data_IF_057300055127
#
_entry.id   IF_057300055127
#
_cell.length_a   1.000
_cell.length_b   1.000
_cell.length_c   1.000
_cell.angle_alpha   90.00
_cell.angle_beta   90.00
_cell.angle_gamma   90.00
#
_symmetry.space_group_name_H-M   'P 1'
#
loop_
_entity.id
_entity.type
_entity.pdbx_description
1 polymer ?
#
# COMPACT_ATOMS: atom_id res chain seq x y z
N UNK A 1 21.23 16.92 -4.80
CA UNK A 1 22.12 15.71 -4.61
C UNK A 1 21.59 14.87 -5.70
N UNK A 2 22.70 13.83 -6.39
CA UNK A 2 22.14 12.67 -7.46
C UNK A 2 22.58 11.31 -6.65
N UNK A 3 22.01 10.53 -6.70
CA UNK A 3 22.01 9.25 -6.58
C UNK A 3 22.99 8.91 -7.03
N UNK A 4 23.87 7.97 -6.35
CA UNK A 4 24.72 6.91 -6.68
C UNK A 4 23.98 5.84 -7.43
N UNK A 5 24.02 5.59 -8.61
CA UNK A 5 23.29 3.87 -9.21
C UNK A 5 23.45 3.08 -8.44
N UNK A 6 22.65 1.92 -7.62
CA UNK A 6 23.15 0.99 -7.47
C UNK A 6 22.54 -0.08 -8.29
N UNK A 7 23.68 -1.13 -8.19
CA UNK A 7 23.70 -2.71 -9.01
C UNK A 7 22.55 -3.52 -8.98
N UNK A 8 21.94 -3.74 -10.01
CA UNK A 8 21.04 -4.47 -10.31
C UNK A 8 20.98 -6.23 -10.45
N UNK A 9 20.66 -7.11 -9.42
CA UNK A 9 20.90 -8.34 -9.47
C UNK A 9 19.72 -9.69 -9.85
N UNK A 10 19.57 -9.96 -10.75
CA UNK A 10 18.77 -11.02 -11.54
C UNK A 10 18.43 -11.99 -10.53
N UNK A 11 17.10 -12.25 -9.66
CA UNK A 11 16.83 -13.63 -9.10
C UNK A 11 17.03 -14.53 -9.80
N UNK A 12 17.54 -15.90 -9.27
CA UNK A 12 17.16 -17.03 -10.07
C UNK A 12 17.61 -18.17 -8.93
N UNK A 13 16.70 -18.92 -8.75
CA UNK A 13 15.55 -18.73 -10.12
C UNK A 13 14.36 -17.20 -9.58
N UNK A 14 13.40 -16.89 -10.32
CA UNK A 14 12.77 -15.80 -9.84
C UNK A 14 11.72 -16.40 -8.84
N UNK A 15 11.82 -15.52 -7.62
CA UNK A 15 10.72 -15.43 -6.35
C UNK A 15 9.34 -15.50 -7.18
N UNK A 16 8.14 -16.21 -6.23
CA UNK A 16 6.65 -16.64 -6.72
C UNK A 16 6.51 -15.06 -6.27
N UNK A 17 5.48 -14.25 -6.81
CA UNK A 17 4.32 -13.60 -6.32
C UNK A 17 4.21 -13.76 -5.10
N UNK A 18 4.47 -13.17 -3.99
CA UNK A 18 3.81 -13.31 -2.34
C UNK A 18 1.89 -12.71 -2.56
N UNK A 19 1.34 -14.04 -2.25
CA UNK A 19 -0.12 -13.35 -2.54
C UNK A 19 -0.52 -12.94 -1.12
N UNK A 20 -0.21 -14.13 0.16
CA UNK A 20 -0.99 -14.53 1.25
C UNK A 20 0.21 -13.30 2.48
N UNK A 21 -0.82 -12.63 3.38
CA UNK A 21 0.01 -11.96 4.12
C UNK A 21 0.91 -10.75 4.11
N UNK A 22 0.32 -10.30 2.94
CA UNK A 22 1.64 -9.63 1.97
C UNK A 22 0.28 -8.23 1.39
N UNK A 23 0.72 -7.11 1.92
CA UNK A 23 -0.02 -5.49 1.45
C UNK A 23 1.00 -4.63 0.67
N UNK A 24 1.39 -4.29 -0.51
CA UNK A 24 1.52 -3.53 -1.00
C UNK A 24 0.81 -2.21 -1.18
N UNK A 25 2.05 -0.82 -0.56
CA UNK A 25 1.29 0.47 -0.46
C UNK A 25 2.03 1.65 -1.07
N UNK A 26 1.62 2.18 -1.28
CA UNK A 26 2.49 3.64 -1.33
C UNK A 26 1.74 4.78 -1.25
N UNK A 27 2.55 5.62 -0.67
CA UNK A 27 1.70 7.23 -0.05
C UNK A 27 2.31 8.05 -1.24
N UNK A 28 1.73 8.70 -1.57
CA UNK A 28 1.76 10.07 -2.63
C UNK A 28 1.17 11.42 -2.16
N UNK A 29 1.80 12.80 -2.59
CA UNK A 29 1.18 14.20 -2.15
C UNK A 29 2.02 15.41 -2.90
N UNK A 30 1.28 16.13 -2.99
CA UNK A 30 2.25 17.65 -3.42
C UNK A 30 1.33 18.84 -2.60
N UNK A 31 1.27 19.85 -3.15
CA UNK A 31 1.08 21.13 -1.71
C UNK A 31 -0.31 21.59 -1.45
N UNK A 32 -1.26 20.38 -1.20
CA UNK A 32 -2.50 20.22 -0.75
C UNK A 32 -3.05 18.81 -0.84
N UNK A 33 -2.43 18.48 -1.44
CA UNK A 33 -3.46 17.19 -1.27
C UNK A 33 -2.30 15.45 -1.04
N UNK A 34 -2.93 14.91 -0.40
CA UNK A 34 -2.44 13.62 -0.50
C UNK A 34 -3.18 12.00 -1.02
N UNK A 35 -2.18 10.91 -1.10
CA UNK A 35 -2.92 9.15 -1.76
C UNK A 35 -2.70 8.66 -1.01
N UNK A 36 -3.40 7.74 -0.63
CA UNK A 36 -2.93 6.56 -0.44
C UNK A 36 -3.37 5.36 -0.62
N UNK A 37 -2.59 4.72 -1.45
CA UNK A 37 -2.81 3.35 -2.20
C UNK A 37 -2.74 1.98 -1.61
N UNK A 38 -3.22 0.83 -1.19
CA UNK A 38 -2.92 -0.04 -0.62
C UNK A 38 -3.93 -1.55 -1.43
N UNK A 39 -2.81 -2.45 -1.77
CA UNK A 39 -2.90 -3.63 -2.57
C UNK A 39 -3.24 -5.05 -1.43
N UNK A 40 -3.91 -5.67 -1.10
CA UNK A 40 -3.99 -7.06 -0.35
C UNK A 40 -4.62 -8.20 -1.11
N UNK A 41 -3.53 -8.54 -1.76
CA UNK A 41 -3.77 -9.33 -3.22
C UNK A 41 -4.55 -11.26 -2.44
N UNK A 42 -4.35 -11.01 -1.25
CA UNK A 42 -4.84 -11.99 -0.21
C UNK A 42 -6.30 -12.52 0.13
N UNK A 43 -6.86 -11.22 -0.22
CA UNK A 43 -8.00 -10.89 -0.11
C UNK A 43 -8.97 -10.24 -1.40
N UNK A 44 -7.98 -10.15 -2.58
CA UNK A 44 -7.83 -9.50 -3.77
C UNK A 44 -9.04 -8.35 -3.52
N UNK A 45 -8.49 -7.24 -2.53
CA UNK A 45 -8.69 -6.22 -1.93
C UNK A 45 -7.99 -4.65 -2.32
N UNK A 46 -8.34 -4.13 -2.88
CA UNK A 46 -7.59 -2.60 -3.42
C UNK A 46 -8.08 -1.37 -2.23
N UNK A 47 -7.70 -0.74 -1.64
CA UNK A 47 -7.99 0.37 -1.65
C UNK A 47 -7.44 1.98 -1.87
N UNK A 48 -8.21 2.78 -2.14
CA UNK A 48 -7.50 4.12 -2.80
C UNK A 48 -8.13 5.48 -1.79
N UNK A 49 -7.13 5.72 -1.26
CA UNK A 49 -7.71 7.07 -0.37
C UNK A 49 -6.99 8.16 -0.80
N UNK A 50 -8.13 9.27 -1.04
CA UNK A 50 -7.67 10.45 -1.60
C UNK A 50 -8.17 11.83 -0.94
N UNK A 51 -7.05 12.98 -0.61
CA UNK A 51 -7.57 13.67 0.34
C UNK A 51 -7.10 15.20 0.16
N UNK A 52 -7.57 16.35 0.24
CA UNK A 52 -7.53 17.72 -0.31
C UNK A 52 -6.78 17.89 1.22
N UNK A 53 -6.42 17.63 1.75
CA UNK A 53 -5.68 17.97 3.05
C UNK A 53 -4.24 17.45 3.29
N UNK A 54 -3.50 18.12 4.04
CA UNK A 54 -2.42 17.52 4.33
C UNK A 54 -2.76 16.86 6.26
N UNK A 55 -2.99 15.71 5.62
CA UNK A 55 -3.13 14.15 7.41
C UNK A 55 -1.60 14.20 6.92
N UNK A 56 -1.28 13.46 8.28
CA UNK A 56 0.06 12.85 8.59
C UNK A 56 -0.15 11.58 7.76
N UNK A 57 0.93 10.21 7.22
CA UNK A 57 0.77 9.34 6.72
C UNK A 57 0.88 8.15 7.56
N UNK A 58 0.79 7.92 8.84
CA UNK A 58 0.59 7.51 10.28
C UNK A 58 -0.99 7.53 10.32
N UNK A 59 -1.81 8.51 9.86
CA UNK A 59 -2.76 8.61 10.22
C UNK A 59 -3.68 7.92 9.29
N UNK A 60 -2.69 8.04 7.70
CA UNK A 60 -3.46 7.24 6.80
C UNK A 60 -3.68 5.89 6.36
N UNK A 61 -2.70 5.58 6.70
CA UNK A 61 -2.39 4.16 7.12
C UNK A 61 -3.15 3.53 7.85
N UNK A 62 -2.77 4.08 9.28
CA UNK A 62 -4.19 3.29 10.23
C UNK A 62 -5.17 3.54 10.06
N UNK A 63 -6.56 4.69 9.51
CA UNK A 63 -7.14 4.51 8.81
C UNK A 63 -7.66 3.81 8.04
N UNK A 64 -6.62 3.00 6.99
CA UNK A 64 -7.07 2.04 5.94
C UNK A 64 -6.72 0.71 6.29
N UNK A 65 -5.70 0.34 7.53
CA UNK A 65 -5.39 -0.42 8.28
C UNK A 65 -6.93 -1.12 8.72
N UNK A 66 -7.55 -0.56 9.31
CA UNK A 66 -9.16 -0.80 9.88
C UNK A 66 -10.39 -0.80 8.55
N UNK A 67 -10.11 -0.61 8.35
CA UNK A 67 -11.16 -0.20 6.83
C UNK A 67 -10.73 -2.07 6.12
N UNK A 68 -9.76 -1.94 6.15
CA UNK A 68 -9.00 -3.62 5.41
C UNK A 68 -10.16 -4.55 6.76
N UNK A 69 -9.38 -4.22 7.74
CA UNK A 69 -10.06 -5.30 9.01
C UNK A 69 -11.80 -5.35 8.74
N UNK A 70 -12.42 -4.65 8.54
CA UNK A 70 -13.74 -4.08 8.57
C UNK A 70 -14.48 -5.07 7.23
N UNK A 71 -13.45 -4.74 6.61
CA UNK A 71 -14.15 -5.33 4.70
C UNK A 71 -13.92 -6.89 4.91
N UNK A 72 -12.80 -7.25 5.35
CA UNK A 72 -12.57 -8.92 5.65
C UNK A 72 -13.52 -9.53 6.27
N UNK A 73 -13.85 -8.74 7.70
CA UNK A 73 -15.06 -9.37 8.64
C UNK A 73 -16.39 -9.43 7.93
N UNK A 74 -16.84 -8.35 6.75
CA UNK A 74 -18.44 -8.53 6.38
C UNK A 74 -18.14 -9.47 5.05
N UNK A 75 -17.06 -9.70 4.38
CA UNK A 75 -16.86 -10.87 3.42
C UNK A 75 -16.83 -12.40 4.01
N UNK A 76 -16.53 -12.79 4.99
CA UNK A 76 -16.78 -13.95 5.75
C UNK A 76 -18.07 -14.21 6.36
N UNK A 77 -19.04 -13.47 5.90
CA UNK A 77 -20.40 -13.89 5.96
C UNK A 77 -21.37 -13.97 4.92
#
# INVERSE_FOLDING_TARGET
>A
MAQTIQPVERLDPPLAPATDGVSLNETGGTGGFRSYVVLVPGIKLGIVVLANRNYPNEVRAEATRRLIEEVEAASSH
#
